data_IF_435026461719
#
_entry.id   IF_435026461719
#
_cell.length_a   1.000
_cell.length_b   1.000
_cell.length_c   1.000
_cell.angle_alpha   90.00
_cell.angle_beta   90.00
_cell.angle_gamma   90.00
#
_symmetry.space_group_name_H-M   'P 1'
#
loop_
_entity.id
_entity.type
_entity.pdbx_description
1 polymer ?
#
# COMPACT_ATOMS: atom_id res chain seq x y z
N UNK A 1 -11.72 15.53 -13.02
CA UNK A 1 -10.14 16.17 -12.24
C UNK A 1 -10.23 16.13 -10.92
N UNK A 2 -11.25 16.52 -9.64
CA UNK A 2 -11.27 16.51 -8.82
C UNK A 2 -10.44 15.74 -7.69
N UNK A 3 -11.47 14.46 -8.09
CA UNK A 3 -10.69 13.14 -7.56
C UNK A 3 -9.58 12.48 -8.04
N UNK A 4 -8.59 13.62 -9.53
CA UNK A 4 -7.35 13.12 -9.19
C UNK A 4 -6.41 13.80 -8.70
N UNK A 5 -7.10 15.30 -8.49
CA UNK A 5 -6.86 16.32 -7.32
C UNK A 5 -6.39 15.81 -6.21
N UNK A 6 -7.32 15.25 -5.79
CA UNK A 6 -7.15 14.63 -4.18
C UNK A 6 -6.32 13.45 -3.85
N UNK A 7 -6.44 12.35 -5.12
CA UNK A 7 -5.77 10.94 -4.80
C UNK A 7 -3.83 11.58 -5.04
N UNK A 8 -3.68 12.80 -5.66
CA UNK A 8 -2.31 12.98 -5.66
C UNK A 8 -1.96 13.87 -3.91
N UNK A 9 -2.28 14.59 -4.03
CA UNK A 9 -2.43 15.19 -3.21
C UNK A 9 -2.39 14.28 -1.36
N UNK A 10 -3.30 13.12 -1.41
CA UNK A 10 -3.86 12.14 -0.18
C UNK A 10 -2.04 11.74 -0.34
N UNK A 11 -1.66 11.18 -1.67
CA UNK A 11 -0.10 10.41 -1.90
C UNK A 11 0.84 11.12 -1.02
N UNK A 12 0.98 12.62 -1.52
CA UNK A 12 1.56 13.29 -0.58
C UNK A 12 1.69 13.39 0.60
N UNK A 13 0.54 13.40 1.45
CA UNK A 13 0.21 13.31 2.76
C UNK A 13 0.51 12.02 3.34
N UNK A 14 0.67 10.94 2.84
CA UNK A 14 0.87 9.55 2.68
C UNK A 14 2.66 9.38 3.26
N UNK A 15 3.69 10.31 2.29
CA UNK A 15 4.89 10.20 2.55
C UNK A 15 5.17 10.83 3.24
N UNK A 16 4.44 12.40 3.44
CA UNK A 16 4.65 13.14 4.94
C UNK A 16 4.43 12.37 6.67
N UNK A 17 3.44 11.75 6.37
CA UNK A 17 3.39 10.51 7.45
C UNK A 17 4.28 9.70 7.61
N UNK A 18 4.73 8.86 6.33
CA UNK A 18 5.62 8.30 6.74
C UNK A 18 6.92 8.48 7.37
N UNK A 19 7.47 9.97 6.70
CA UNK A 19 8.61 10.58 7.41
C UNK A 19 8.74 11.12 8.23
N UNK A 20 7.18 11.15 8.84
CA UNK A 20 7.28 12.02 10.83
C UNK A 20 7.39 10.46 11.43
N UNK A 21 6.72 9.61 11.45
CA UNK A 21 6.82 8.18 12.14
C UNK A 21 8.23 7.78 12.40
N UNK A 22 9.23 7.93 11.34
CA UNK A 22 10.22 7.54 11.52
C UNK A 22 11.08 8.45 13.01
N UNK A 23 11.81 9.60 12.73
CA UNK A 23 11.77 10.28 14.17
C UNK A 23 11.39 9.99 15.76
N UNK A 24 10.09 9.97 15.22
CA UNK A 24 8.98 9.69 16.46
C UNK A 24 9.40 8.42 17.13
N UNK A 25 9.49 6.97 16.30
CA UNK A 25 10.04 5.73 16.68
C UNK A 25 11.15 5.43 17.06
N UNK A 26 12.17 6.42 17.08
CA UNK A 26 13.56 6.29 17.42
C UNK A 26 13.46 6.83 18.88
N UNK A 27 12.99 8.14 18.81
CA UNK A 27 12.36 8.55 20.02
C UNK A 27 11.75 7.75 21.25
N UNK A 28 10.63 6.94 20.94
CA UNK A 28 10.38 5.77 21.33
C UNK A 28 11.07 4.82 21.74
N UNK A 29 12.04 4.70 20.84
CA UNK A 29 12.74 2.96 20.84
C UNK A 29 13.68 3.04 22.00
N UNK A 30 14.24 3.97 22.57
CA UNK A 30 15.21 4.77 23.85
C UNK A 30 14.41 4.84 24.58
N UNK A 31 13.35 5.19 24.91
CA UNK A 31 12.76 5.21 26.46
C UNK A 31 12.35 3.66 26.80
N UNK A 32 11.91 3.59 27.85
CA UNK A 32 11.26 2.53 28.78
C UNK A 32 9.93 2.76 29.15
N UNK A 33 9.06 3.59 28.73
CA UNK A 33 7.87 3.87 28.64
C UNK A 33 7.48 2.44 27.50
N UNK A 34 5.75 2.91 27.51
CA UNK A 34 4.86 1.83 26.37
C UNK A 34 5.18 2.91 24.85
N UNK A 35 4.60 1.99 24.07
CA UNK A 35 4.41 2.55 22.91
C UNK A 35 4.08 4.18 22.67
N UNK A 36 4.24 4.98 21.94
CA UNK A 36 3.57 6.05 21.76
C UNK A 36 2.00 6.17 21.20
N UNK A 37 1.49 6.68 21.46
CA UNK A 37 0.38 6.49 21.14
C UNK A 37 -0.32 7.52 19.61
N UNK A 38 0.96 8.49 19.20
CA UNK A 38 1.50 8.74 18.26
C UNK A 38 1.52 8.02 17.14
N UNK A 39 2.41 7.13 17.45
CA UNK A 39 2.67 6.06 16.47
C UNK A 39 1.65 5.31 15.82
N UNK A 40 0.60 4.65 16.64
CA UNK A 40 -0.56 4.32 16.19
C UNK A 40 -1.40 5.29 15.13
N UNK A 41 -1.98 6.27 15.42
CA UNK A 41 -2.27 8.00 15.21
C UNK A 41 -1.74 7.88 13.54
N UNK A 42 -0.33 8.35 13.42
CA UNK A 42 0.40 8.64 12.46
C UNK A 42 0.33 7.20 11.09
N UNK A 43 0.60 6.19 11.86
CA UNK A 43 0.77 4.78 11.16
C UNK A 43 -0.64 4.98 10.76
N UNK A 44 -2.25 4.97 11.41
CA UNK A 44 -2.98 5.09 10.74
C UNK A 44 -3.85 5.99 9.45
N UNK A 45 -3.56 7.20 9.65
CA UNK A 45 -3.26 8.48 8.87
C UNK A 45 -2.02 8.29 7.69
N UNK A 46 -0.93 7.76 8.04
CA UNK A 46 -0.73 7.27 6.60
C UNK A 46 -1.43 6.19 5.61
N UNK A 47 -1.89 5.04 6.15
CA UNK A 47 -2.87 3.97 5.45
C UNK A 47 -3.92 4.88 5.25
N UNK A 48 -4.94 5.90 5.96
CA UNK A 48 -5.82 6.58 5.39
C UNK A 48 -5.71 7.18 4.02
N UNK A 49 -4.38 8.28 4.11
CA UNK A 49 -4.37 8.88 3.15
C UNK A 49 -3.41 7.93 1.85
N UNK A 50 -3.17 6.93 2.00
CA UNK A 50 -2.91 5.96 0.48
C UNK A 50 -4.47 5.07 0.25
N UNK A 51 -5.25 5.02 1.50
CA UNK A 51 -6.40 4.62 0.73
C UNK A 51 -7.06 5.57 0.15
N UNK A 52 -7.43 7.24 0.17
CA UNK A 52 -8.18 8.11 -0.08
C UNK A 52 -7.65 8.40 -1.59
N UNK A 53 -6.25 8.25 -1.80
CA UNK A 53 -5.29 8.13 -2.94
C UNK A 53 -5.63 6.78 -3.90
N UNK A 54 -5.99 6.02 -3.03
CA UNK A 54 -6.76 4.66 -4.16
C UNK A 54 -7.92 4.84 -4.55
N UNK A 55 -9.12 5.22 -3.28
CA UNK A 55 -9.91 5.42 -4.05
C UNK A 55 -10.16 6.36 -4.91
N UNK A 56 -9.70 7.68 -4.92
CA UNK A 56 -9.62 8.52 -6.10
C UNK A 56 -9.28 8.22 -7.57
N UNK A 57 -7.86 7.64 -7.24
CA UNK A 57 -7.24 6.50 -8.73
C UNK A 57 -9.06 5.87 -9.02
N UNK A 58 -9.02 4.90 -8.53
CA UNK A 58 -10.71 3.98 -8.50
C UNK A 58 -11.73 5.05 -9.52
N UNK A 59 -12.23 5.97 -8.76
CA UNK A 59 -13.00 6.91 -8.91
C UNK A 59 -12.53 8.10 -10.48
N UNK A 60 -11.07 8.00 -10.67
CA UNK A 60 -10.92 8.39 -11.94
C UNK A 60 -11.35 7.60 -12.94
N UNK A 61 -10.96 6.14 -12.63
CA UNK A 61 -11.53 5.40 -13.74
C UNK A 61 -12.44 5.07 -14.05
N UNK A 62 -13.68 5.04 -13.20
CA UNK A 62 -15.10 5.21 -12.87
C UNK A 62 -15.69 5.97 -14.07
N UNK A 63 -15.20 7.29 -13.56
CA UNK A 63 -15.54 8.43 -14.40
C UNK A 63 -15.42 8.51 -15.63
N UNK A 64 -14.38 7.52 -16.07
CA UNK A 64 -13.33 8.10 -17.56
C UNK A 64 -12.99 9.43 -17.31
N UNK A 65 -11.96 10.18 -16.06
CA UNK A 65 -11.78 11.17 -16.58
C UNK A 65 -10.24 11.27 -17.16
N UNK A 66 -10.49 11.26 -18.48
CA UNK A 66 -9.24 11.31 -19.59
C UNK A 66 -8.48 12.69 -19.36
N UNK A 67 -8.21 13.28 -18.22
CA UNK A 67 -7.02 14.44 -17.75
C UNK A 67 -6.28 13.54 -17.12
N UNK A 68 -6.79 12.47 -16.48
CA UNK A 68 -5.52 11.46 -16.11
C UNK A 68 -5.18 10.77 -16.70
N UNK A 69 -3.78 11.01 -17.26
CA UNK A 69 -2.87 10.35 -18.22
C UNK A 69 -3.36 8.60 -18.23
N UNK A 70 -2.86 7.70 -16.60
CA UNK A 70 -2.70 6.59 -16.17
C UNK A 70 -4.55 6.33 -16.54
N UNK A 71 -5.65 6.66 -16.41
CA UNK A 71 -7.07 6.69 -16.75
C UNK A 71 -6.97 6.76 -18.40
N UNK A 72 -6.68 7.65 -18.80
CA UNK A 72 -6.47 8.01 -20.45
C UNK A 72 -5.27 6.85 -21.30
N UNK A 73 -5.13 6.11 -20.42
CA UNK A 73 -4.20 5.10 -21.58
C UNK A 73 -4.32 3.49 -20.74
N UNK A 74 -5.28 3.88 -20.06
CA UNK A 74 -6.00 2.13 -19.50
C UNK A 74 -7.61 1.82 -19.23
N UNK A 75 -8.36 2.79 -20.04
CA UNK A 75 -9.79 2.49 -20.11
C UNK A 75 -10.15 3.08 -20.79
N UNK A 76 -11.72 3.10 -21.01
CA UNK A 76 -12.53 3.45 -22.19
C UNK A 76 -14.20 3.78 -21.43
N UNK A 77 -14.66 4.59 -22.05
CA UNK A 77 -16.36 4.95 -21.71
C UNK A 77 -17.25 3.90 -21.95
N UNK A 78 -17.02 3.37 -22.70
CA UNK A 78 -18.10 1.49 -23.04
C UNK A 78 -17.26 0.54 -22.60
N UNK A 79 -17.05 0.68 -21.82
CA UNK A 79 -16.14 -0.20 -20.81
C UNK A 79 -16.70 -0.82 -19.73
N UNK A 80 -17.83 -1.99 -19.03
CA UNK A 80 -18.48 -2.48 -18.02
C UNK A 80 -17.65 -1.86 -16.78
N UNK A 81 -18.58 -1.41 -15.57
CA UNK A 81 -17.83 -0.66 -15.05
C UNK A 81 -16.76 -1.56 -13.69
N UNK A 82 -17.09 -2.86 -13.98
CA UNK A 82 -16.11 -4.55 -12.98
C UNK A 82 -14.55 -3.78 -13.84
N UNK A 83 -14.63 -3.70 -15.33
CA UNK A 83 -13.31 -3.51 -16.19
C UNK A 83 -12.78 -1.92 -15.92
N UNK A 84 -13.85 -0.97 -15.62
CA UNK A 84 -13.22 0.15 -15.10
C UNK A 84 -12.22 0.63 -13.95
N UNK A 85 -12.91 -0.37 -12.63
CA UNK A 85 -12.17 -0.31 -11.71
C UNK A 85 -11.01 -1.31 -11.35
N UNK A 86 -11.31 -2.81 -12.30
CA UNK A 86 -9.94 -3.78 -12.43
C UNK A 86 -9.03 -3.18 -13.24
N UNK A 87 -9.02 -1.70 -14.19
CA UNK A 87 -8.51 -0.78 -15.05
C UNK A 87 -7.28 -0.04 -14.22
N UNK A 88 -7.95 0.00 -12.69
CA UNK A 88 -6.74 0.94 -11.58
C UNK A 88 -5.87 0.02 -11.35
N UNK A 89 -5.61 -1.45 -10.86
CA UNK A 89 -4.76 -2.01 -11.23
C UNK A 89 -4.10 -3.06 -12.09
N UNK A 90 -5.32 -2.56 -13.19
CA UNK A 90 -4.91 -3.53 -14.86
C UNK A 90 -3.26 -2.43 -15.55
N UNK A 91 -2.26 -1.89 -14.71
CA UNK A 91 -1.63 -0.96 -15.16
C UNK A 91 -0.62 -0.90 -14.08
N UNK A 92 0.98 -0.04 -14.14
CA UNK A 92 1.87 0.12 -13.95
C UNK A 92 2.10 1.07 -12.72
N UNK A 93 1.18 2.27 -13.15
CA UNK A 93 0.76 2.96 -11.86
C UNK A 93 0.61 2.66 -10.72
N UNK A 94 -0.99 2.71 -11.15
CA UNK A 94 -1.73 1.45 -10.38
C UNK A 94 -1.82 0.49 -9.46
N UNK A 95 -0.86 -0.18 -10.04
CA UNK A 95 -0.71 -1.52 -9.10
C UNK A 95 0.52 -1.44 -8.06
N UNK A 96 1.68 -0.64 -8.47
CA UNK A 96 2.40 0.34 -7.56
C UNK A 96 1.70 0.70 -6.50
N UNK A 97 0.53 1.47 -6.89
CA UNK A 97 -0.27 2.56 -5.86
C UNK A 97 -0.65 0.98 -4.78
N UNK A 98 -1.44 0.01 -5.01
CA UNK A 98 -2.35 -1.34 -4.99
C UNK A 98 -1.24 -1.69 -3.77
N UNK A 99 -0.32 -1.99 -4.06
CA UNK A 99 1.05 -2.18 -3.83
C UNK A 99 1.55 -1.67 -2.44
N UNK A 100 1.87 -0.67 -2.22
CA UNK A 100 1.83 0.56 -1.53
C UNK A 100 0.58 0.58 -0.41
N UNK A 101 -1.01 0.53 -0.92
CA UNK A 101 -2.01 0.79 0.02
C UNK A 101 -1.58 -0.72 0.77
N UNK A 102 -1.06 -2.12 0.66
CA UNK A 102 -1.27 -3.22 1.09
C UNK A 102 -0.11 -3.30 2.07
N UNK A 103 1.38 -2.61 1.89
CA UNK A 103 2.47 -1.88 2.61
C UNK A 103 1.68 -1.35 3.73
N UNK A 104 1.18 -0.34 3.70
CA UNK A 104 0.54 0.61 4.74
C UNK A 104 -0.55 -0.15 5.46
N UNK A 105 -1.39 -1.11 4.69
CA UNK A 105 -2.44 -1.73 5.82
C UNK A 105 -1.97 -2.78 6.59
N UNK A 106 -0.77 -3.70 6.06
CA UNK A 106 0.11 -4.72 6.69
C UNK A 106 0.56 -4.02 8.26
N UNK A 107 1.85 -2.84 7.74
CA UNK A 107 2.39 -2.71 8.68
C UNK A 107 1.07 -1.85 10.15
N UNK A 108 0.44 -1.27 9.45
CA UNK A 108 -1.01 -0.58 10.79
C UNK A 108 -1.57 -1.85 11.43
N UNK A 109 -2.38 -3.21 11.02
CA UNK A 109 -2.59 -4.30 11.42
C UNK A 109 -1.46 -4.60 12.38
N UNK A 110 -0.53 -5.05 11.94
CA UNK A 110 0.62 -5.36 12.73
C UNK A 110 0.92 -4.88 13.92
N UNK A 111 0.97 -3.20 14.22
CA UNK A 111 0.80 -2.32 15.20
C UNK A 111 -0.10 -2.97 16.31
N UNK A 112 -1.63 -2.90 15.51
CA UNK A 112 -2.46 -3.34 16.27
C UNK A 112 -2.13 -4.61 17.10
N UNK A 113 -2.43 -5.85 16.39
CA UNK A 113 -2.15 -6.87 16.39
C UNK A 113 -0.97 -8.00 17.18
N UNK A 114 -0.25 -6.67 17.46
CA UNK A 114 1.28 -7.17 17.86
C UNK A 114 0.99 -7.08 19.45
N UNK A 115 0.25 -6.38 20.36
CA UNK A 115 0.20 -5.62 21.74
C UNK A 115 0.99 -6.56 22.52
N UNK A 116 1.00 -7.88 22.59
CA UNK A 116 1.95 -8.82 23.36
C UNK A 116 3.08 -8.70 22.75
N UNK A 117 3.72 -8.17 22.14
CA UNK A 117 4.81 -8.70 21.75
C UNK A 117 5.75 -7.27 22.59
N UNK A 118 7.29 -7.96 22.47
CA UNK A 118 8.00 -6.72 22.76
C UNK A 118 8.20 -5.37 22.65
N UNK A 119 8.22 -4.42 22.67
CA UNK A 119 7.92 -2.75 22.67
C UNK A 119 9.41 -2.60 21.10
N UNK A 120 10.60 -2.77 21.53
CA UNK A 120 11.66 -3.01 20.59
C UNK A 120 11.71 -3.45 19.47
N UNK A 121 11.18 -4.73 19.50
CA UNK A 121 10.94 -5.39 18.48
C UNK A 121 9.18 -4.86 17.47
N UNK A 122 8.63 -4.51 18.09
CA UNK A 122 7.12 -3.79 16.93
C UNK A 122 7.82 -2.57 16.76
N UNK A 123 8.78 -1.50 17.65
CA UNK A 123 9.03 -0.06 16.95
C UNK A 123 10.34 -0.78 15.36
N UNK A 124 11.12 -1.52 15.65
CA UNK A 124 11.55 -1.56 14.56
C UNK A 124 11.42 -2.62 13.56
N UNK A 125 10.07 -3.41 14.22
CA UNK A 125 9.91 -4.10 12.66
C UNK A 125 8.82 -2.88 11.61
N UNK A 126 8.53 -1.29 12.74
CA UNK A 126 8.09 -0.44 11.64
C UNK A 126 8.93 0.49 11.19
N UNK A 127 10.23 0.22 11.79
CA UNK A 127 11.34 1.08 11.37
C UNK A 127 11.52 0.72 9.70
N UNK A 128 11.50 -0.83 9.94
CA UNK A 128 12.36 -1.70 8.62
C UNK A 128 11.53 -1.32 7.96
N UNK A 129 9.72 -1.57 8.13
CA UNK A 129 9.08 -1.41 7.22
C UNK A 129 8.98 -0.30 6.34
N UNK A 130 9.17 1.04 7.25
CA UNK A 130 9.04 2.09 7.10
C UNK A 130 9.78 2.71 5.58
N UNK A 131 11.10 1.94 5.83
CA UNK A 131 12.17 2.01 4.80
C UNK A 131 11.69 1.62 3.36
N UNK A 132 11.07 0.31 3.43
CA UNK A 132 10.23 -0.21 2.24
C UNK A 132 9.34 0.67 1.67
N UNK A 133 8.28 1.20 2.43
CA UNK A 133 7.13 2.05 1.98
C UNK A 133 7.79 3.96 1.76
N UNK A 134 8.57 4.23 2.05
CA UNK A 134 9.02 5.31 1.68
C UNK A 134 9.95 5.23 0.27
N UNK A 135 10.51 4.49 -0.18
CA UNK A 135 10.97 4.00 -1.41
C UNK A 135 9.90 3.60 -2.10
N UNK A 136 8.90 2.73 -1.87
CA UNK A 136 7.47 3.23 -2.60
C UNK A 136 6.58 4.73 -3.06
N UNK A 137 6.69 5.32 -2.19
CA UNK A 137 6.27 6.64 -2.08
C UNK A 137 7.04 7.47 -3.12
N UNK A 138 8.40 7.34 -2.77
CA UNK A 138 9.27 8.19 -3.79
C UNK A 138 9.20 7.57 -5.22
N UNK A 139 9.20 6.42 -5.12
CA UNK A 139 9.02 6.11 -6.93
C UNK A 139 7.85 6.06 -7.36
N UNK A 140 6.32 6.34 -6.56
CA UNK A 140 5.43 6.25 -7.62
C UNK A 140 5.42 8.09 -7.54
N UNK A 141 6.14 8.92 -6.54
CA UNK A 141 5.75 10.34 -6.91
C UNK A 141 6.61 11.05 -7.71
N UNK A 142 7.87 10.41 -8.25
CA UNK A 142 9.13 11.13 -8.99
C UNK A 142 9.03 9.82 -10.91
N UNK A 143 8.69 8.94 -10.81
CA UNK A 143 8.83 7.74 -11.60
C UNK A 143 7.63 7.21 -12.33
N UNK A 144 6.37 6.68 -11.35
CA UNK A 144 5.44 6.15 -12.01
C UNK A 144 4.07 6.74 -10.94
N UNK A 145 3.77 8.12 -11.36
CA UNK A 145 2.86 8.71 -10.73
C UNK A 145 1.10 8.51 -11.34
N UNK A 146 0.45 8.09 -10.76
CA UNK A 146 -0.86 7.56 -11.17
C UNK A 146 -1.81 8.66 -11.18
N UNK A 147 -1.58 9.88 -10.89
CA UNK A 147 -2.35 11.15 -10.70
C UNK A 147 -1.67 11.67 -11.89
N UNK A 148 -0.97 11.36 -13.24
CA UNK A 148 -0.32 13.07 -13.84
C UNK A 148 -1.43 13.14 -14.75
N UNK A 149 -0.93 14.58 -15.17
CA UNK A 149 -2.19 15.94 -15.56
C UNK A 149 -1.60 15.33 -17.14
N UNK A 150 -2.51 14.84 -18.08
CA UNK A 150 -2.87 15.18 -19.54
C UNK A 150 -3.63 16.25 -20.30
N UNK A 151 -2.83 17.27 -20.92
CA UNK A 151 -3.53 18.28 -21.64
C UNK A 151 -2.67 18.26 -23.37
N UNK A 152 -3.64 18.34 -24.00
CA UNK A 152 -5.40 18.70 -23.96
C UNK A 152 -6.14 17.67 -23.53
N UNK A 153 -6.90 17.67 -22.71
CA UNK A 153 -7.93 16.71 -22.26
C UNK A 153 -7.98 15.97 -23.68
N UNK A 154 -7.97 14.55 -23.70
CA UNK A 154 -8.54 13.80 -24.60
C UNK A 154 -10.32 13.48 -24.06
N UNK A 155 -11.07 13.45 -25.72
CA UNK A 155 -12.63 13.11 -25.75
C UNK A 155 -12.58 11.27 -25.44
N UNK A 156 -11.47 10.65 -25.04
CA UNK A 156 -12.00 9.18 -24.93
C UNK A 156 -10.76 8.75 -24.62
N UNK A 157 -10.46 7.21 -23.99
CA UNK A 157 -9.14 6.65 -23.83
C UNK A 157 -8.70 5.38 -24.87
N UNK A 158 -7.55 5.52 -24.66
CA UNK A 158 -7.00 3.61 -25.29
C UNK A 158 -7.23 2.63 -24.86
N UNK A 159 -8.53 2.89 -24.26
CA UNK A 159 -8.44 1.10 -23.60
C UNK A 159 -8.21 0.56 -22.52
N UNK A 160 -8.23 -0.20 -21.76
CA UNK A 160 -7.94 -1.27 -21.19
C UNK A 160 -6.91 -2.95 -22.28
N UNK A 161 -6.23 -3.60 -21.91
CA UNK A 161 -5.37 -4.51 -22.26
C UNK A 161 -6.67 -5.03 -22.90
N UNK A 162 -6.28 -6.35 -23.84
CA UNK A 162 -7.57 -6.72 -23.99
C UNK A 162 -7.57 -8.27 -23.25
N UNK A 163 -6.35 -8.86 -22.73
CA UNK A 163 -5.84 -10.00 -21.68
C UNK A 163 -6.55 -9.40 -20.42
N UNK A 164 -6.52 -8.30 -19.97
CA UNK A 164 -7.20 -7.57 -18.80
C UNK A 164 -8.63 -7.86 -18.31
N UNK A 165 -9.39 -8.33 -19.85
CA UNK A 165 -10.84 -8.59 -19.60
C UNK A 165 -11.59 -10.25 -19.00
N UNK A 166 -10.36 -10.74 -18.89
CA UNK A 166 -10.74 -11.82 -18.36
C UNK A 166 -11.08 -11.51 -16.88
N UNK A 167 -12.13 -12.11 -16.26
CA UNK A 167 -12.10 -11.68 -14.64
C UNK A 167 -11.61 -12.51 -13.86
N UNK A 168 -10.63 -13.19 -14.26
CA UNK A 168 -9.96 -13.42 -12.84
C UNK A 168 -8.69 -13.07 -13.09
N UNK A 169 -8.39 -12.60 -14.36
CA UNK A 169 -6.98 -11.66 -13.91
C UNK A 169 -7.49 -9.70 -13.69
N UNK A 170 -8.51 -9.61 -13.44
CA UNK A 170 -9.32 -8.78 -12.56
C UNK A 170 -8.90 -9.08 -11.22
N UNK A 171 -9.37 -9.74 -10.55
CA UNK A 171 -9.38 -10.03 -9.11
C UNK A 171 -7.92 -10.51 -8.88
N UNK A 172 -7.23 -11.24 -9.88
CA UNK A 172 -6.26 -12.43 -9.12
C UNK A 172 -4.97 -11.11 -8.84
N UNK A 173 -4.96 -9.51 -9.23
CA UNK A 173 -3.67 -8.76 -8.71
C UNK A 173 -4.19 -8.57 -7.19
N UNK A 174 -5.32 -8.17 -6.54
CA UNK A 174 -5.26 -7.64 -5.20
C UNK A 174 -5.25 -8.87 -4.66
N UNK A 175 -5.72 -10.01 -4.95
CA UNK A 175 -5.20 -11.27 -3.77
C UNK A 175 -4.05 -11.61 -3.47
N UNK A 176 -3.38 -11.95 -5.00
CA UNK A 176 -1.94 -12.15 -5.22
C UNK A 176 -1.04 -10.96 -4.22
N UNK A 177 -1.11 -9.24 -4.25
CA UNK A 177 -0.58 -8.71 -3.85
C UNK A 177 -0.75 -8.95 -2.09
N UNK A 178 -2.17 -9.06 -1.73
CA UNK A 178 -2.56 -9.54 -0.27
C UNK A 178 -1.22 -10.05 0.23
N UNK A 179 -0.62 -11.63 -0.75
CA UNK A 179 0.13 -12.27 -0.68
C UNK A 179 1.41 -12.04 -0.09
N UNK A 180 2.18 -11.55 -1.54
CA UNK A 180 3.39 -11.07 -1.47
C UNK A 180 3.66 -10.25 -0.67
N UNK A 181 2.81 -9.14 -1.10
CA UNK A 181 3.76 -7.91 -0.59
C UNK A 181 3.03 -7.58 1.16
N UNK A 182 1.85 -8.41 1.42
CA UNK A 182 1.95 -8.80 2.69
C UNK A 182 3.09 -9.27 3.81
N UNK A 183 4.21 -10.40 2.81
CA UNK A 183 5.21 -10.67 3.07
C UNK A 183 6.00 -10.25 3.48
N UNK A 184 6.05 -8.72 3.38
CA UNK A 184 7.35 -7.63 3.57
C UNK A 184 7.30 -7.71 5.15
N UNK A 185 5.88 -7.66 5.53
CA UNK A 185 5.89 -7.27 7.45
C UNK A 185 6.63 -8.34 7.76
N UNK A 186 6.76 -9.61 7.26
CA UNK A 186 7.46 -10.81 7.67
C UNK A 186 8.80 -10.77 7.57
N UNK A 187 9.55 -9.71 6.61
CA UNK A 187 10.15 -9.83 6.44
C UNK A 187 11.03 -8.70 7.38
N UNK A 188 10.35 -7.48 7.51
CA UNK A 188 10.84 -6.32 8.55
C UNK A 188 11.12 -6.88 10.05
N UNK A 189 9.96 -7.86 10.22
CA UNK A 189 9.82 -8.46 11.74
C UNK A 189 10.82 -9.18 11.93
N UNK A 190 11.42 -10.37 11.00
CA UNK A 190 12.53 -11.17 10.78
C UNK A 190 13.37 -10.30 11.37
N UNK A 191 14.15 -9.13 10.52
CA UNK A 191 14.66 -8.40 10.93
C UNK A 191 14.75 -7.41 12.54
N UNK A 192 13.72 -7.04 12.55
CA UNK A 192 13.65 -6.70 14.21
C UNK A 192 13.77 -7.48 15.13
N UNK A 193 13.44 -8.65 14.87
CA UNK A 193 14.10 -9.61 15.63
C UNK A 193 15.54 -10.60 15.89
N UNK A 194 16.00 -10.13 14.75
CA UNK A 194 17.41 -10.89 15.01
C UNK A 194 18.23 -9.48 15.43
N UNK A 195 17.89 -8.48 15.09
CA UNK A 195 19.10 -6.93 15.70
C UNK A 195 18.35 -7.09 17.20
N UNK A 196 17.39 -7.34 17.53
CA UNK A 196 17.35 -7.76 19.02
C UNK A 196 17.21 -9.10 19.47
N UNK A 197 18.09 -9.48 19.48
CA UNK A 197 18.46 -11.15 19.75
C UNK A 197 17.02 -11.57 20.21
N UNK A 198 15.69 -11.45 19.77
CA UNK A 198 14.38 -11.79 20.34
C UNK A 198 14.10 -13.19 19.03
N UNK A 199 14.89 -13.98 19.10
CA UNK A 199 14.16 -15.31 18.26
C UNK A 199 13.86 -16.21 19.20
N UNK A 200 12.38 -16.54 19.30
CA UNK A 200 12.00 -16.96 20.49
C UNK A 200 11.14 -18.17 20.03
N UNK A 201 10.23 -19.23 20.78
CA UNK A 201 9.33 -19.80 20.40
C UNK A 201 8.41 -18.61 20.64
N UNK A 202 8.02 -18.13 21.48
CA UNK A 202 7.00 -16.92 21.17
C UNK A 202 6.82 -15.90 19.96
N UNK A 203 8.09 -15.43 19.25
CA UNK A 203 8.06 -14.90 18.21
C UNK A 203 7.73 -15.35 17.32
N UNK A 204 8.29 -16.96 17.46
CA UNK A 204 7.69 -18.25 15.89
C UNK A 204 6.40 -18.25 15.68
N UNK A 205 5.44 -18.54 16.91
CA UNK A 205 4.40 -18.54 17.04
C UNK A 205 3.40 -17.57 16.46
N UNK A 206 3.84 -16.32 17.01
CA UNK A 206 3.32 -14.87 16.88
C UNK A 206 3.64 -14.30 14.61
N UNK A 207 4.96 -14.94 14.11
CA UNK A 207 5.15 -14.50 13.16
C UNK A 207 4.63 -16.00 12.02
N UNK A 208 4.53 -17.00 12.51
CA UNK A 208 3.74 -18.02 11.62
C UNK A 208 2.00 -17.54 11.46
N UNK A 209 1.54 -16.61 12.48
CA UNK A 209 -0.04 -16.18 11.86
C UNK A 209 0.05 -15.25 10.50
N UNK A 210 1.10 -14.41 10.52
CA UNK A 210 1.37 -13.87 9.11
C UNK A 210 1.77 -14.68 7.71
N UNK A 211 3.08 -15.25 8.51
CA UNK A 211 2.84 -16.49 7.25
C UNK A 211 2.06 -16.92 6.52
N UNK A 212 0.71 -17.82 7.74
CA UNK A 212 -0.02 -18.23 7.06
C UNK A 212 -1.25 -17.62 6.74
N UNK A 213 -1.23 -15.63 6.51
CA UNK A 213 -2.18 -14.68 6.25
C UNK A 213 -1.76 -15.03 4.79
N UNK A 214 -0.54 -14.76 4.67
CA UNK A 214 0.42 -13.96 2.98
C UNK A 214 0.10 -15.57 2.63
N UNK A 215 0.18 -17.07 3.00
CA UNK A 215 0.53 -18.50 2.05
C UNK A 215 -1.40 -18.42 1.72
N UNK A 216 -2.21 -18.36 2.77
CA UNK A 216 -3.80 -17.98 1.91
C UNK A 216 -4.38 -16.99 0.66
N UNK A 217 -3.31 -16.36 1.15
CA UNK A 217 -3.46 -15.69 -0.42
C UNK A 217 -2.75 -15.66 -1.33
N UNK A 218 -1.67 -15.87 -1.29
CA UNK A 218 -0.68 -16.39 -2.41
C UNK A 218 -1.10 -17.65 -3.10
N UNK A 219 -2.18 -18.71 -2.41
CA UNK A 219 -2.78 -20.03 -2.61
C UNK A 219 -3.60 -19.80 -3.50
N UNK A 220 -4.58 -18.91 -3.50
CA UNK A 220 -5.41 -18.60 -4.27
C UNK A 220 -5.29 -17.22 -5.46
N UNK A 221 -4.20 -17.05 -5.05
CA UNK A 221 -3.55 -16.13 -6.22
C UNK A 221 -2.79 -17.02 -7.46
N UNK A 222 -2.04 -17.89 -7.36
CA UNK A 222 -1.19 -19.01 -7.78
C UNK A 222 -2.16 -20.06 -8.12
#
# INVERSE_FOLDING_TARGET
MLANQIGYYSLILGLIFSVLIIPISIKNFNNNKSIDARIFSISFFQFFSVMISFLGLIFSFVNSDFSNETVFNNSHTTKPLFYKISGTWGNHEGSLLLWLLVLTFFIFLFLIKSNKQPKKYRILTLFFQQIIIIGFFLFLLKTSNPFNYLFPIPKEGLGLNPILQDPALAIHPPILYLGYVGSSVIFSASLAAVTQNYISKAWAKHIKVWILVSWVFLTFGI
#
